data_IF_517764366603
#
_entry.id   IF_517764366603
#
_cell.length_a   1.000
_cell.length_b   1.000
_cell.length_c   1.000
_cell.angle_alpha   90.00
_cell.angle_beta   90.00
_cell.angle_gamma   90.00
#
_symmetry.space_group_name_H-M   'P 1'
#
loop_
_entity.id
_entity.type
_entity.pdbx_description
1 polymer ?
#
# COMPACT_ATOMS: atom_id res chain seq x y z
N UNK A 1 19.37 -39.89 46.29
CA UNK A 1 19.33 -39.39 44.70
C UNK A 1 18.89 -38.58 44.03
N UNK A 2 19.70 -37.36 43.56
CA UNK A 2 18.26 -36.28 44.15
C UNK A 2 17.02 -35.94 43.12
N UNK A 3 16.19 -35.92 43.50
CA UNK A 3 14.95 -35.04 43.25
C UNK A 3 15.38 -33.69 42.56
N UNK A 4 14.85 -33.38 41.34
CA UNK A 4 14.87 -32.24 40.43
C UNK A 4 13.63 -32.14 40.00
N UNK A 5 12.96 -31.22 41.00
CA UNK A 5 11.52 -30.20 40.68
C UNK A 5 12.22 -29.74 39.34
N UNK A 6 11.62 -29.45 38.38
CA UNK A 6 11.81 -28.34 37.26
C UNK A 6 10.56 -27.67 37.86
N UNK A 7 11.06 -26.48 38.00
CA UNK A 7 10.24 -25.39 38.38
C UNK A 7 9.49 -24.61 37.01
N UNK A 8 8.37 -24.48 36.69
CA UNK A 8 8.24 -24.03 35.69
C UNK A 8 7.87 -22.36 35.93
N UNK A 9 8.84 -21.34 35.95
CA UNK A 9 8.94 -20.13 36.24
C UNK A 9 7.64 -19.92 34.83
N UNK A 10 6.94 -18.87 35.06
CA UNK A 10 5.76 -18.43 34.31
C UNK A 10 6.27 -16.92 34.52
N UNK A 11 6.70 -17.11 32.98
CA UNK A 11 6.72 -15.48 32.48
C UNK A 11 5.93 -14.60 32.69
N UNK A 12 5.65 -13.08 32.60
CA UNK A 12 4.66 -12.47 32.94
C UNK A 12 4.67 -11.70 31.74
N UNK A 13 3.28 -11.31 30.67
CA UNK A 13 3.00 -10.67 29.69
C UNK A 13 3.69 -9.39 29.89
N UNK A 14 4.73 -8.92 29.08
CA UNK A 14 5.26 -8.10 28.62
C UNK A 14 4.15 -7.10 28.00
N UNK A 15 2.64 -6.79 28.68
CA UNK A 15 1.90 -6.14 28.12
C UNK A 15 1.36 -4.74 29.26
N UNK A 16 2.22 -3.59 28.59
CA UNK A 16 1.20 -2.94 29.70
C UNK A 16 2.01 -1.62 28.38
N UNK A 17 0.59 -1.48 27.93
CA UNK A 17 0.91 -0.03 26.92
C UNK A 17 0.10 1.09 27.87
N UNK A 18 1.38 1.81 28.31
CA UNK A 18 1.12 3.07 29.09
C UNK A 18 0.37 4.27 28.40
N UNK A 19 -0.77 4.03 28.94
CA UNK A 19 -1.69 5.36 28.78
C UNK A 19 -0.98 6.64 29.03
N UNK A 20 -0.97 7.46 28.02
CA UNK A 20 -0.31 8.53 27.20
C UNK A 20 -1.39 9.45 27.79
N UNK A 21 -0.99 9.38 29.36
CA UNK A 21 -1.94 10.90 30.17
C UNK A 21 -1.68 12.41 29.12
N UNK A 22 -3.09 12.81 29.25
CA UNK A 22 -2.99 14.28 28.58
C UNK A 22 -2.48 14.92 29.25
N UNK A 23 -1.55 15.93 28.69
CA UNK A 23 -0.76 17.03 29.49
C UNK A 23 -1.24 17.88 30.24
N UNK A 24 -1.40 17.68 31.49
CA UNK A 24 -1.81 18.54 32.48
C UNK A 24 -1.59 19.73 32.23
N UNK A 25 -2.58 20.63 32.47
CA UNK A 25 -2.12 22.54 31.99
C UNK A 25 -1.35 23.05 32.93
N UNK A 26 0.17 23.01 31.99
CA UNK A 26 1.75 23.39 33.03
C UNK A 26 1.25 24.82 33.20
N UNK A 27 0.59 25.01 35.11
CA UNK A 27 1.09 26.54 35.44
C UNK A 27 1.66 27.53 34.33
N UNK A 28 1.38 28.40 34.11
CA UNK A 28 2.13 29.51 33.52
C UNK A 28 3.49 30.02 34.67
N UNK A 29 5.20 29.46 33.99
CA UNK A 29 6.03 30.55 35.46
C UNK A 29 5.76 31.50 34.60
N UNK A 30 6.05 32.67 35.76
CA UNK A 30 6.36 34.15 36.02
C UNK A 30 7.59 34.25 34.81
N UNK A 31 7.46 35.44 33.91
CA UNK A 31 8.56 36.04 32.85
C UNK A 31 9.46 36.71 34.00
N UNK A 32 11.25 36.12 34.12
CA UNK A 32 11.79 37.11 34.64
C UNK A 32 12.10 38.62 33.95
N UNK A 33 11.89 39.98 34.40
CA UNK A 33 11.52 40.75 33.60
C UNK A 33 12.97 41.10 32.86
N UNK A 34 13.96 40.91 33.53
CA UNK A 34 15.48 41.28 32.46
C UNK A 34 15.35 40.28 31.62
N UNK A 35 15.31 38.69 31.81
CA UNK A 35 15.48 37.86 30.23
C UNK A 35 14.15 38.37 29.75
N UNK A 36 13.18 38.56 29.80
CA UNK A 36 12.03 39.17 29.02
C UNK A 36 12.38 40.38 28.50
N UNK A 37 13.13 41.39 29.01
CA UNK A 37 13.00 42.40 28.04
C UNK A 37 14.63 41.88 26.92
N UNK A 38 15.10 40.71 27.11
CA UNK A 38 16.24 40.64 26.46
C UNK A 38 15.78 40.11 24.80
N UNK A 39 14.83 40.78 23.84
CA UNK A 39 14.14 40.21 22.65
C UNK A 39 15.37 40.78 21.88
N UNK A 40 16.39 41.75 21.55
CA UNK A 40 17.24 42.03 20.68
C UNK A 40 18.49 41.19 20.83
N UNK A 41 18.62 40.57 22.23
CA UNK A 41 19.47 39.48 22.34
C UNK A 41 19.02 38.42 21.75
N UNK A 42 17.81 38.01 21.92
CA UNK A 42 17.35 36.18 21.39
C UNK A 42 17.51 37.12 19.96
N UNK A 43 16.77 37.69 19.49
CA UNK A 43 16.92 38.41 17.64
C UNK A 43 18.19 37.77 16.66
N UNK A 44 19.42 38.88 17.90
CA UNK A 44 20.59 38.67 17.48
C UNK A 44 21.11 37.05 17.11
N UNK A 45 20.77 36.47 18.45
CA UNK A 45 21.33 35.19 18.39
C UNK A 45 20.92 34.07 17.04
N UNK A 46 19.47 34.44 17.05
CA UNK A 46 18.61 33.55 16.05
C UNK A 46 19.14 34.61 14.66
N UNK A 47 19.52 35.67 14.29
CA UNK A 47 20.09 35.76 12.96
C UNK A 47 21.07 35.66 12.58
N UNK A 48 22.07 35.28 14.00
CA UNK A 48 23.45 34.71 13.90
C UNK A 48 23.66 33.66 13.53
N UNK A 49 22.71 32.48 13.76
CA UNK A 49 22.09 31.04 13.63
C UNK A 49 21.84 30.70 12.52
N UNK A 50 20.93 31.53 11.64
CA UNK A 50 20.34 31.46 10.33
C UNK A 50 20.09 32.87 9.93
N UNK A 51 20.92 33.99 8.87
CA UNK A 51 20.76 35.51 8.91
C UNK A 51 19.53 35.75 7.62
N UNK A 52 18.67 36.17 7.87
CA UNK A 52 17.54 36.45 7.31
C UNK A 52 16.70 35.94 7.42
N UNK A 53 16.35 34.44 7.96
CA UNK A 53 15.11 33.92 8.21
C UNK A 53 14.20 34.24 9.33
N UNK A 54 14.67 34.85 10.17
CA UNK A 54 14.05 35.33 11.65
C UNK A 54 13.05 36.69 11.23
N UNK A 55 12.00 36.48 11.66
CA UNK A 55 10.57 37.33 11.37
C UNK A 55 10.39 38.14 12.75
N UNK A 56 8.98 38.25 12.68
CA UNK A 56 8.45 39.16 13.84
C UNK A 56 8.50 38.63 15.04
N UNK A 57 9.09 39.18 16.13
CA UNK A 57 8.61 39.04 17.51
C UNK A 57 6.97 38.12 17.87
N UNK A 58 7.21 36.87 18.49
CA UNK A 58 5.66 36.24 18.44
C UNK A 58 5.41 36.27 20.10
N UNK A 59 6.53 36.46 20.90
CA UNK A 59 5.88 36.18 21.98
C UNK A 59 7.42 35.60 22.70
N UNK A 60 6.87 35.75 24.16
CA UNK A 60 7.97 35.09 25.41
C UNK A 60 7.28 34.65 26.05
N UNK A 61 7.85 33.17 27.37
CA UNK A 61 7.04 32.40 28.01
C UNK A 61 8.70 31.82 28.61
N UNK A 62 7.97 32.23 30.28
CA UNK A 62 8.99 32.04 31.31
C UNK A 62 8.70 30.57 31.42
N UNK A 63 9.94 29.35 31.19
CA UNK A 63 10.17 27.86 31.15
C UNK A 63 10.52 27.49 32.85
N UNK A 64 11.37 28.60 33.63
CA UNK A 64 11.68 28.29 34.85
C UNK A 64 12.30 29.85 35.05
N UNK A 65 12.66 29.83 36.65
CA UNK A 65 13.19 31.15 37.14
C UNK A 65 14.78 31.38 36.35
N UNK A 66 14.24 32.77 36.09
CA UNK A 66 15.31 33.49 35.20
C UNK A 66 15.76 32.55 33.76
N UNK A 67 14.87 31.53 33.54
CA UNK A 67 14.89 31.02 31.79
C UNK A 67 13.66 31.58 31.26
N UNK A 68 13.73 31.82 29.87
CA UNK A 68 12.69 32.48 29.01
C UNK A 68 13.05 32.51 27.69
N UNK A 69 12.04 31.42 27.22
CA UNK A 69 12.01 31.61 25.56
C UNK A 69 11.42 32.31 24.75
N UNK A 70 11.83 33.34 23.92
CA UNK A 70 11.68 34.13 22.65
C UNK A 70 10.92 33.10 21.42
N UNK A 71 10.21 33.40 21.33
CA UNK A 71 9.34 33.19 20.08
C UNK A 71 9.53 34.19 18.81
N UNK A 72 10.25 33.87 17.43
CA UNK A 72 10.11 35.00 16.50
C UNK A 72 9.50 33.64 15.49
N UNK A 73 8.65 34.78 14.32
CA UNK A 73 8.38 33.93 12.85
C UNK A 73 9.57 33.55 12.08
N UNK A 74 9.59 31.99 11.48
CA UNK A 74 10.27 31.95 10.24
C UNK A 74 10.21 32.49 9.06
N UNK A 75 10.97 32.74 8.32
CA UNK A 75 10.88 33.20 6.73
C UNK A 75 11.34 31.90 6.08
N UNK A 76 11.88 31.01 6.64
CA UNK A 76 12.20 29.77 5.64
C UNK A 76 10.39 29.05 5.22
N UNK A 77 10.62 29.47 3.81
CA UNK A 77 9.70 28.79 3.17
C UNK A 77 9.92 26.68 3.45
N UNK A 78 10.13 26.24 3.91
CA UNK A 78 10.74 24.60 3.92
C UNK A 78 9.86 24.64 5.51
N UNK A 79 9.86 25.62 6.58
CA UNK A 79 9.29 25.33 7.80
C UNK A 79 8.05 26.20 7.49
N UNK A 80 7.04 25.94 7.42
CA UNK A 80 5.46 26.83 7.03
C UNK A 80 5.24 26.50 8.77
N UNK A 81 5.00 27.19 9.18
CA UNK A 81 4.19 27.17 10.49
C UNK A 81 5.13 27.15 11.52
N UNK A 82 6.24 27.33 11.81
CA UNK A 82 7.24 26.67 12.61
C UNK A 82 8.01 28.16 13.14
N UNK A 83 8.60 28.10 14.37
CA UNK A 83 8.88 29.35 14.90
C UNK A 83 10.47 29.04 15.33
N UNK A 84 11.12 30.39 15.67
CA UNK A 84 12.26 30.20 16.24
C UNK A 84 12.21 30.37 17.46
N UNK A 85 12.67 29.82 18.35
CA UNK A 85 12.38 29.52 19.58
C UNK A 85 14.08 29.72 20.57
N UNK A 86 14.45 30.74 21.13
CA UNK A 86 15.56 31.22 21.63
C UNK A 86 15.44 31.53 23.06
N UNK A 87 15.80 30.37 24.04
CA UNK A 87 16.31 30.09 25.42
C UNK A 87 16.92 30.96 25.68
N UNK A 88 16.95 31.98 26.47
CA UNK A 88 17.71 32.91 27.62
C UNK A 88 18.31 32.98 28.83
N UNK A 89 18.73 32.71 30.03
CA UNK A 89 18.77 32.95 31.03
C UNK A 89 19.55 33.77 31.54
N UNK A 90 19.18 34.18 32.72
CA UNK A 90 20.04 34.76 33.37
C UNK A 90 20.21 34.71 34.99
N UNK A 91 21.61 33.66 34.73
CA UNK A 91 22.59 33.74 36.02
C UNK A 91 22.21 34.61 37.84
N UNK A 92 22.22 33.60 38.40
CA UNK A 92 21.62 34.33 39.46
C UNK A 92 22.46 35.38 40.44
N UNK A 93 21.69 36.47 40.96
CA UNK A 93 22.64 38.10 41.16
C UNK A 93 23.43 38.89 39.73
N UNK A 94 23.29 38.18 38.96
CA UNK A 94 23.71 38.77 37.44
C UNK A 94 23.01 39.50 36.50
N UNK A 95 23.36 40.47 35.93
CA UNK A 95 23.27 41.68 35.54
C UNK A 95 22.66 41.53 34.12
N UNK A 96 23.39 40.61 33.49
CA UNK A 96 23.29 40.46 32.09
C UNK A 96 22.66 38.92 32.04
N UNK A 97 21.88 38.85 30.64
CA UNK A 97 21.36 37.72 30.44
C UNK A 97 22.34 37.21 29.06
N UNK A 98 22.17 35.43 28.95
CA UNK A 98 22.88 35.08 28.17
C UNK A 98 21.93 33.83 27.67
N UNK A 99 22.48 33.44 25.87
CA UNK A 99 21.71 32.53 25.20
C UNK A 99 21.73 31.25 25.66
N UNK A 100 21.03 30.75 25.77
CA UNK A 100 21.02 29.20 26.29
C UNK A 100 21.22 28.44 25.15
N UNK A 101 19.87 28.39 23.82
CA UNK A 101 19.78 27.57 22.86
C UNK A 101 19.00 28.52 21.76
N UNK A 102 19.36 27.87 20.53
CA UNK A 102 18.83 28.39 19.70
C UNK A 102 18.17 27.45 18.55
N UNK A 103 16.85 27.25 18.89
CA UNK A 103 16.39 25.77 18.32
C UNK A 103 14.86 26.60 17.06
N UNK A 104 14.23 25.71 16.40
CA UNK A 104 13.39 26.00 15.52
C UNK A 104 12.29 24.52 15.83
N UNK A 105 10.99 25.01 15.99
CA UNK A 105 9.75 24.15 16.87
C UNK A 105 8.54 24.44 15.80
N UNK A 106 8.07 23.34 15.89
CA UNK A 106 6.60 23.09 15.32
C UNK A 106 5.81 24.36 15.96
N UNK A 107 5.01 25.15 15.43
CA UNK A 107 4.14 25.84 16.13
C UNK A 107 2.83 25.37 15.63
N UNK A 108 1.31 25.96 15.75
CA UNK A 108 0.19 25.61 15.49
C UNK A 108 -0.28 25.29 14.11
N UNK A 109 0.43 25.54 13.09
CA UNK A 109 0.54 25.82 11.99
C UNK A 109 1.44 24.82 11.39
N UNK A 110 2.22 24.45 12.03
CA UNK A 110 3.33 23.47 11.67
C UNK A 110 2.68 21.98 10.76
N UNK A 111 3.10 22.11 9.64
CA UNK A 111 3.26 20.27 9.12
C UNK A 111 4.37 19.41 9.72
N UNK A 112 3.77 18.50 11.10
CA UNK A 112 4.37 18.12 11.57
C UNK A 112 4.70 16.48 10.20
N UNK A 113 5.43 15.75 10.43
CA UNK A 113 5.26 13.51 10.17
C UNK A 113 4.48 13.52 11.25
N UNK A 114 4.00 12.42 10.05
CA UNK A 114 3.03 11.49 10.61
C UNK A 114 3.37 10.84 11.92
N UNK A 115 2.76 9.60 13.01
CA UNK A 115 3.14 9.26 14.27
C UNK A 115 3.75 8.01 13.35
N UNK A 116 4.78 7.48 14.46
CA UNK A 116 5.96 6.38 13.87
C UNK A 116 4.70 5.58 14.10
N UNK A 117 4.72 4.43 13.31
CA UNK A 117 4.41 3.40 13.33
C UNK A 117 5.63 2.26 13.07
N UNK A 118 5.15 0.95 13.59
CA UNK A 118 6.04 -0.48 13.74
C UNK A 118 6.42 -0.90 12.57
N UNK A 119 7.62 -1.48 11.48
CA UNK A 119 7.59 -2.17 10.77
C UNK A 119 6.32 -2.88 9.79
N UNK A 120 6.12 -3.86 11.15
CA UNK A 120 5.50 -4.87 11.22
C UNK A 120 4.04 -4.27 10.33
N UNK A 121 3.39 -2.85 11.03
CA UNK A 121 2.19 -2.49 11.20
C UNK A 121 2.20 -1.88 9.39
N UNK A 122 3.27 -1.50 8.69
CA UNK A 122 3.11 -0.86 7.68
C UNK A 122 3.39 -1.66 6.48
N UNK A 123 3.39 -3.20 6.74
CA UNK A 123 3.39 -4.24 5.56
C UNK A 123 2.31 -4.05 5.06
N UNK A 124 2.14 -4.32 3.88
CA UNK A 124 1.13 -4.47 2.94
C UNK A 124 1.08 -6.06 1.95
N UNK A 125 -0.23 -5.88 1.24
CA UNK A 125 -0.42 -7.61 0.87
C UNK A 125 0.77 -6.67 -0.79
N UNK A 126 1.61 -7.70 -0.64
CA UNK A 126 2.41 -7.81 -1.82
C UNK A 126 3.37 -7.52 -1.75
N UNK A 127 4.48 -6.79 -0.60
CA UNK A 127 5.29 -6.68 -0.02
C UNK A 127 6.20 -7.44 0.34
N UNK A 128 6.30 -8.61 -0.02
CA UNK A 128 6.74 -10.06 0.58
C UNK A 128 7.81 -9.90 -0.94
N UNK A 129 8.66 -10.27 -0.81
CA UNK A 129 9.86 -10.61 -2.16
C UNK A 129 10.69 -12.02 -1.50
N UNK A 130 11.24 -12.32 -2.63
CA UNK A 130 12.73 -13.58 -2.43
C UNK A 130 13.09 -13.46 -1.28
N UNK A 131 13.01 -13.99 -0.33
CA UNK A 131 13.58 -14.71 0.77
C UNK A 131 13.28 -13.96 2.56
N UNK A 132 12.41 -12.95 2.08
CA UNK A 132 11.60 -12.58 3.21
C UNK A 132 10.74 -13.53 3.87
N UNK A 133 10.77 -13.55 5.74
CA UNK A 133 10.06 -13.92 6.48
C UNK A 133 9.45 -13.20 6.80
N UNK A 134 7.80 -13.47 6.79
CA UNK A 134 7.25 -12.72 7.71
C UNK A 134 6.99 -13.40 8.72
N UNK A 135 6.76 -13.80 9.89
CA UNK A 135 6.93 -13.87 11.63
C UNK A 135 5.55 -13.94 11.48
N UNK A 136 4.41 -15.28 11.98
CA UNK A 136 3.52 -14.86 12.23
C UNK A 136 3.06 -14.90 13.77
N UNK A 137 1.88 -14.25 14.49
CA UNK A 137 1.66 -14.23 15.38
C UNK A 137 1.18 -15.21 15.84
N UNK A 138 1.58 -15.88 17.53
CA UNK A 138 1.10 -17.11 18.04
C UNK A 138 -0.28 -17.25 18.05
N UNK A 139 -1.53 -16.13 18.44
CA UNK A 139 -2.71 -16.00 18.68
C UNK A 139 -2.86 -15.11 17.18
N UNK A 140 -2.46 -15.75 16.10
CA UNK A 140 -3.19 -15.27 14.48
C UNK A 140 -4.58 -15.72 14.37
N UNK A 141 -5.86 -14.81 14.63
CA UNK A 141 -7.32 -15.75 14.49
C UNK A 141 -7.35 -16.05 13.17
N UNK A 142 -6.96 -16.11 12.24
CA UNK A 142 -6.79 -16.53 10.97
C UNK A 142 -6.43 -18.40 11.01
N UNK A 143 -5.61 -18.19 11.84
CA UNK A 143 -5.14 -19.62 11.94
C UNK A 143 -5.53 -20.75 12.89
N UNK A 144 -5.84 -21.88 12.91
CA UNK A 144 -6.32 -22.86 13.82
C UNK A 144 -5.64 -24.01 13.34
N UNK A 145 -5.00 -24.49 14.91
CA UNK A 145 -4.18 -26.04 14.99
C UNK A 145 -4.38 -26.88 14.34
N UNK A 146 -4.39 -27.62 13.83
CA UNK A 146 -4.19 -29.02 13.19
C UNK A 146 -4.27 -30.00 14.93
N UNK A 147 -5.29 -30.06 15.77
CA UNK A 147 -5.29 -30.75 16.62
C UNK A 147 -6.65 -31.61 16.91
N UNK A 148 -7.03 -32.47 15.81
CA UNK A 148 -7.93 -33.61 16.39
C UNK A 148 -7.79 -34.39 15.08
N UNK A 149 -7.25 -35.62 15.69
CA UNK A 149 -7.88 -36.96 16.07
C UNK A 149 -6.33 -37.88 16.26
N UNK A 150 -6.26 -38.85 16.99
CA UNK A 150 -5.36 -39.55 16.92
C UNK A 150 -5.81 -41.39 16.68
N UNK A 151 -5.46 -42.05 16.04
CA UNK A 151 -5.42 -43.23 15.52
C UNK A 151 -6.85 -43.45 15.32
N UNK A 152 -7.00 -43.04 13.72
CA UNK A 152 -8.36 -43.43 12.30
C UNK A 152 -7.45 -44.08 11.53
N UNK A 153 -7.24 -45.17 10.92
CA UNK A 153 -7.19 -45.59 9.13
C UNK A 153 -8.14 -44.51 8.44
N UNK A 154 -7.87 -43.30 8.58
CA UNK A 154 -8.46 -42.31 7.43
C UNK A 154 -7.84 -42.63 6.53
N UNK A 155 -8.61 -42.89 5.00
CA UNK A 155 -8.40 -42.73 3.83
C UNK A 155 -7.74 -41.53 3.53
N UNK A 156 -5.89 -41.94 3.27
CA UNK A 156 -4.57 -40.76 3.23
C UNK A 156 -5.40 -39.50 2.21
N UNK A 157 -5.57 -39.77 1.62
CA UNK A 157 -6.44 -38.64 0.72
C UNK A 157 -7.44 -38.33 1.78
N UNK A 158 -7.89 -37.85 2.48
CA UNK A 158 -9.16 -37.66 3.26
C UNK A 158 -8.37 -36.89 4.45
N UNK A 159 -7.18 -37.26 5.00
CA UNK A 159 -6.47 -36.33 5.47
C UNK A 159 -5.54 -35.71 5.19
N UNK A 160 -5.10 -36.03 3.81
CA UNK A 160 -4.54 -34.42 2.94
C UNK A 160 -5.62 -33.13 2.50
N UNK A 161 -6.45 -33.45 2.29
CA UNK A 161 -7.54 -32.90 1.88
C UNK A 161 -7.96 -31.84 3.06
N UNK A 162 -7.91 -32.34 4.68
CA UNK A 162 -8.54 -31.79 5.78
C UNK A 162 -7.43 -31.21 6.45
N UNK A 163 -6.22 -30.93 5.92
CA UNK A 163 -5.29 -30.66 5.88
C UNK A 163 -4.07 -30.88 7.20
N UNK A 164 -4.38 -32.20 7.19
CA UNK A 164 -3.87 -33.01 8.69
C UNK A 164 -2.26 -32.80 8.15
N UNK A 165 -1.75 -33.15 8.93
CA UNK A 165 0.31 -33.23 8.87
C UNK A 165 0.80 -31.61 8.66
N UNK A 166 -0.01 -30.51 8.99
CA UNK A 166 0.03 -29.29 9.16
C UNK A 166 -0.10 -29.01 10.24
N UNK A 167 1.05 -28.18 11.09
CA UNK A 167 0.41 -27.37 12.45
C UNK A 167 -0.56 -26.87 12.70
N UNK A 168 -0.64 -26.01 11.35
CA UNK A 168 -1.59 -25.32 11.68
C UNK A 168 -2.60 -25.10 10.26
N UNK A 169 -3.66 -24.93 10.46
CA UNK A 169 -4.69 -24.95 8.64
C UNK A 169 -5.42 -23.46 9.23
N UNK A 170 -6.34 -22.96 8.12
CA UNK A 170 -7.00 -21.91 8.33
C UNK A 170 -8.41 -21.90 9.29
N UNK A 171 -8.54 -21.36 9.98
CA UNK A 171 -9.56 -21.24 10.74
C UNK A 171 -10.94 -20.97 10.03
N UNK A 172 -12.44 -20.80 10.57
CA UNK A 172 -13.61 -20.30 10.27
C UNK A 172 -13.22 -18.48 10.03
N UNK A 173 -12.68 -18.03 10.40
CA UNK A 173 -12.08 -16.20 10.27
C UNK A 173 -11.29 -16.16 8.88
N UNK A 174 -10.44 -17.04 8.99
CA UNK A 174 -9.11 -17.33 7.73
C UNK A 174 -10.02 -17.68 6.79
N UNK A 175 -10.87 -18.37 6.89
CA UNK A 175 -11.39 -18.76 5.44
C UNK A 175 -12.36 -17.67 5.03
N UNK A 176 -13.30 -17.06 5.85
CA UNK A 176 -14.23 -16.22 5.49
C UNK A 176 -13.58 -14.81 4.87
N UNK A 177 -12.17 -14.47 5.87
CA UNK A 177 -11.60 -13.38 5.31
C UNK A 177 -10.90 -13.49 3.60
N UNK A 178 -10.74 -15.08 3.47
CA UNK A 178 -10.44 -14.68 2.28
C UNK A 178 -11.42 -15.18 1.33
N UNK A 179 -12.34 -15.77 1.30
CA UNK A 179 -13.61 -15.41 0.64
C UNK A 179 -14.37 -13.86 0.35
N UNK A 180 -14.46 -13.57 0.96
CA UNK A 180 -14.83 -11.99 1.19
C UNK A 180 -13.82 -11.26 0.50
N UNK A 181 -12.38 -11.69 0.43
CA UNK A 181 -11.58 -10.31 -0.50
C UNK A 181 -11.46 -11.57 -1.91
N UNK A 182 -11.76 -12.76 -2.16
CA UNK A 182 -11.46 -13.17 -3.35
C UNK A 182 -13.14 -13.18 -3.92
N UNK A 183 -14.24 -13.53 -3.62
CA UNK A 183 -15.19 -12.70 -4.02
C UNK A 183 -15.36 -11.24 -4.74
N UNK A 184 -14.92 -10.37 -3.73
CA UNK A 184 -15.10 -9.00 -3.78
C UNK A 184 -13.93 -8.82 -5.06
N UNK A 185 -13.26 -9.49 -5.42
CA UNK A 185 -11.67 -9.09 -6.04
C UNK A 185 -11.89 -9.18 -7.39
N UNK A 186 -10.55 -9.23 -8.64
CA UNK A 186 -11.04 -9.51 -10.46
C UNK A 186 -11.32 -10.80 -10.22
N UNK A 187 -10.85 -11.90 -9.19
CA UNK A 187 -11.52 -13.39 -9.46
C UNK A 187 -13.27 -13.47 -9.24
N UNK A 188 -13.74 -12.51 -8.65
CA UNK A 188 -15.39 -12.60 -8.07
C UNK A 188 -15.97 -12.18 -9.52
N UNK A 189 -17.36 -12.36 -9.44
CA UNK A 189 -18.34 -12.50 -10.18
C UNK A 189 -18.86 -11.04 -10.47
N UNK A 190 -18.36 -10.24 -9.87
CA UNK A 190 -18.64 -8.85 -10.36
C UNK A 190 -17.45 -7.70 -10.85
N UNK A 191 -16.17 -8.71 -11.09
CA UNK A 191 -15.37 -8.36 -11.74
C UNK A 191 -15.98 -8.11 -13.42
N UNK A 192 -15.38 -6.51 -14.16
CA UNK A 192 -15.67 -6.72 -15.52
C UNK A 192 -15.94 -7.55 -16.11
N UNK A 193 -15.21 -8.57 -16.44
CA UNK A 193 -14.45 -9.35 -17.39
C UNK A 193 -15.42 -10.94 -17.36
N UNK A 194 -15.95 -10.95 -15.59
CA UNK A 194 -17.05 -11.81 -15.53
C UNK A 194 -18.46 -11.25 -16.17
N UNK A 195 -18.48 -9.91 -15.48
CA UNK A 195 -20.14 -9.61 -16.23
C UNK A 195 -20.30 -9.69 -17.48
N UNK A 196 -19.43 -9.57 -18.13
CA UNK A 196 -19.07 -9.43 -19.90
C UNK A 196 -19.50 -10.69 -20.78
N UNK A 197 -18.96 -12.06 -19.55
CA UNK A 197 -18.54 -13.13 -19.93
C UNK A 197 -19.85 -13.76 -20.41
N UNK A 198 -20.15 -14.66 -21.46
CA UNK A 198 -21.24 -15.34 -21.69
C UNK A 198 -21.29 -16.74 -20.92
N UNK A 199 -20.42 -17.08 -20.22
CA UNK A 199 -20.85 -18.10 -18.97
C UNK A 199 -19.86 -17.89 -17.92
N UNK A 200 -20.01 -18.86 -16.87
CA UNK A 200 -19.36 -18.51 -15.61
C UNK A 200 -18.41 -20.58 -15.56
N UNK A 201 -17.85 -19.92 -14.67
CA UNK A 201 -17.27 -21.08 -14.35
C UNK A 201 -17.72 -22.48 -13.58
N UNK A 202 -18.50 -22.25 -13.47
CA UNK A 202 -19.79 -23.31 -13.05
C UNK A 202 -20.00 -24.80 -14.10
N UNK A 203 -19.75 -23.67 -15.18
CA UNK A 203 -20.05 -24.96 -17.10
C UNK A 203 -19.21 -24.85 -17.21
N UNK A 204 -17.74 -24.68 -16.90
CA UNK A 204 -16.74 -24.52 -18.06
C UNK A 204 -15.35 -25.91 -17.03
N UNK A 205 -15.20 -26.35 -18.54
CA UNK A 205 -14.69 -27.60 -18.51
C UNK A 205 -13.28 -27.33 -17.82
N UNK A 206 -12.88 -26.61 -18.03
CA UNK A 206 -11.14 -26.10 -17.60
C UNK A 206 -11.22 -25.61 -15.80
N UNK A 207 -12.37 -25.42 -15.22
CA UNK A 207 -12.42 -25.46 -13.58
C UNK A 207 -12.22 -26.64 -12.99
N UNK A 208 -11.18 -26.56 -11.90
CA UNK A 208 -10.80 -27.32 -10.83
C UNK A 208 -11.35 -27.07 -9.42
N UNK A 209 -11.82 -27.49 -9.13
CA UNK A 209 -12.48 -27.13 -7.30
C UNK A 209 -11.60 -27.27 -7.00
N UNK A 210 -11.94 -26.39 -5.53
CA UNK A 210 -11.01 -26.34 -4.67
C UNK A 210 -11.13 -27.30 -3.60
N UNK A 211 -10.55 -28.03 -2.73
CA UNK A 211 -10.76 -29.14 -1.61
C UNK A 211 -11.47 -28.58 -0.70
N UNK A 212 -12.22 -29.29 0.07
CA UNK A 212 -13.12 -29.22 1.10
C UNK A 212 -13.97 -27.79 1.18
N UNK A 213 -14.13 -27.39 2.34
CA UNK A 213 -15.57 -26.41 2.43
C UNK A 213 -15.94 -25.54 1.51
N UNK A 214 -14.25 -24.94 1.11
CA UNK A 214 -14.74 -24.08 -0.30
C UNK A 214 -14.81 -24.51 -1.55
N UNK A 215 -14.47 -25.60 -1.67
CA UNK A 215 -15.45 -26.33 -2.88
C UNK A 215 -16.68 -25.79 -3.99
N UNK A 216 -17.28 -25.19 -3.32
CA UNK A 216 -18.20 -25.51 -3.87
C UNK A 216 -18.95 -23.85 -4.33
N UNK A 217 -17.99 -22.68 -4.17
CA UNK A 217 -17.87 -21.72 -4.30
C UNK A 217 -16.28 -21.19 -5.02
N UNK A 218 -15.51 -22.31 -4.94
CA UNK A 218 -13.97 -21.24 -5.55
C UNK A 218 -13.59 -22.65 -6.05
N UNK A 219 -12.37 -22.40 -7.33
CA UNK A 219 -11.55 -23.36 -7.57
C UNK A 219 -10.57 -22.46 -8.66
N UNK A 220 -9.98 -23.45 -9.63
CA UNK A 220 -8.70 -22.95 -10.11
C UNK A 220 -9.02 -22.89 -11.23
N UNK A 221 -8.41 -21.59 -12.31
CA UNK A 221 -8.29 -21.69 -13.61
C UNK A 221 -7.60 -22.60 -14.13
N UNK A 222 -7.62 -23.43 -15.52
CA UNK A 222 -6.58 -24.12 -15.82
C UNK A 222 -6.47 -24.05 -17.52
N UNK A 223 -7.01 -22.54 -17.98
CA UNK A 223 -6.56 -22.69 -19.31
C UNK A 223 -5.58 -21.33 -19.32
N UNK A 224 -4.67 -21.98 -20.37
CA UNK A 224 -3.67 -21.17 -20.18
C UNK A 224 -3.53 -19.74 -21.14
N UNK A 225 -4.82 -19.81 -21.95
CA UNK A 225 -5.61 -18.63 -22.54
C UNK A 225 -6.35 -17.69 -21.75
N UNK A 226 -6.80 -18.17 -20.74
CA UNK A 226 -7.65 -16.88 -19.35
C UNK A 226 -6.64 -16.03 -18.99
N UNK A 227 -7.02 -15.15 -18.57
CA UNK A 227 -6.44 -14.06 -18.02
C UNK A 227 -5.91 -14.61 -16.43
N UNK A 228 -6.70 -15.29 -15.96
CA UNK A 228 -6.71 -15.56 -14.29
C UNK A 228 -6.26 -17.65 -14.53
N UNK A 229 -5.41 -17.81 -15.57
CA UNK A 229 -4.34 -19.55 -15.75
C UNK A 229 -3.96 -19.20 -14.14
N UNK A 230 -4.08 -20.28 -13.51
CA UNK A 230 -3.35 -20.96 -12.43
C UNK A 230 -3.99 -19.86 -11.09
N UNK A 231 -5.06 -19.17 -11.26
CA UNK A 231 -5.47 -18.05 -9.93
C UNK A 231 -6.57 -18.83 -9.07
N UNK A 232 -6.66 -18.51 -8.09
CA UNK A 232 -8.23 -19.15 -7.95
C UNK A 232 -9.71 -18.05 -8.27
N UNK A 233 -10.69 -18.66 -9.20
CA UNK A 233 -11.69 -18.09 -9.16
C UNK A 233 -13.10 -18.08 -8.87
N UNK A 234 -14.07 -17.79 -8.70
CA UNK A 234 -15.44 -17.90 -7.87
C UNK A 234 -16.05 -18.61 -8.91
N UNK A 235 -16.58 -19.31 -8.46
CA UNK A 235 -17.44 -20.90 -9.16
C UNK A 235 -18.46 -19.60 -10.41
N UNK A 236 -19.12 -18.44 -9.91
CA UNK A 236 -19.95 -17.79 -10.73
C UNK A 236 -18.79 -16.62 -11.20
N UNK A 237 -17.52 -16.55 -11.53
CA UNK A 237 -16.70 -15.56 -12.18
C UNK A 237 -17.02 -16.38 -13.89
N UNK A 238 -16.37 -15.28 -14.97
CA UNK A 238 -16.70 -15.70 -16.04
C UNK A 238 -15.20 -14.89 -16.85
N UNK A 239 -15.25 -15.52 -17.81
CA UNK A 239 -14.24 -14.78 -18.56
C UNK A 239 -14.31 -15.63 -20.25
N UNK A 240 -13.73 -14.78 -21.22
CA UNK A 240 -14.06 -15.13 -23.02
C UNK A 240 -13.58 -16.32 -23.15
N UNK A 241 -12.51 -16.90 -22.19
CA UNK A 241 -11.87 -18.20 -22.68
C UNK A 241 -13.02 -19.97 -22.61
N UNK A 242 -14.48 -19.27 -21.98
CA UNK A 242 -14.89 -20.33 -21.54
C UNK A 242 -14.67 -21.80 -22.36
N UNK A 243 -14.92 -22.81 -22.13
CA UNK A 243 -14.57 -24.25 -22.71
C UNK A 243 -15.78 -24.39 -23.83
N UNK A 244 -16.74 -23.99 -23.73
CA UNK A 244 -17.77 -24.10 -24.52
C UNK A 244 -18.10 -22.54 -25.53
N UNK A 245 -16.85 -22.15 -25.51
CA UNK A 245 -16.58 -21.03 -26.46
C UNK A 245 -16.20 -21.63 -28.03
N UNK A 246 -16.68 -22.41 -28.66
CA UNK A 246 -16.11 -23.15 -29.73
C UNK A 246 -16.38 -22.27 -30.86
N UNK A 247 -15.53 -22.05 -32.02
CA UNK A 247 -15.20 -21.60 -33.31
C UNK A 247 -16.20 -22.72 -34.13
N UNK A 248 -17.05 -22.09 -34.11
CA UNK A 248 -18.46 -22.45 -35.33
C UNK A 248 -17.83 -22.68 -36.25
N UNK A 249 -17.40 -24.43 -37.90
CA UNK A 249 -16.90 -23.83 -39.03
C UNK A 249 -17.54 -22.49 -39.49
N UNK A 250 -16.56 -21.54 -39.51
CA UNK A 250 -17.14 -20.60 -40.99
C UNK A 250 -17.67 -21.29 -41.87
N UNK A 251 -18.88 -21.24 -43.08
CA UNK A 251 -18.89 -21.62 -44.10
C UNK A 251 -18.10 -20.93 -45.28
N UNK A 252 -18.07 -21.76 -45.65
CA UNK A 252 -16.83 -21.41 -46.98
C UNK A 252 -17.32 -19.99 -47.60
N UNK A 253 -16.29 -18.70 -47.60
CA UNK A 253 -16.55 -17.95 -47.70
C UNK A 253 -17.07 -17.88 -49.16
N UNK A 254 -18.13 -16.94 -49.19
CA UNK A 254 -19.12 -17.07 -50.13
C UNK A 254 -18.31 -16.45 -51.40
N UNK A 255 -17.73 -16.82 -52.65
CA UNK A 255 -16.93 -16.23 -53.49
C UNK A 255 -17.77 -14.87 -53.70
N UNK A 256 -17.06 -13.41 -53.62
CA UNK A 256 -17.65 -12.53 -53.99
C UNK A 256 -17.65 -12.52 -55.34
N UNK A 257 -18.93 -11.96 -55.64
CA UNK A 257 -19.13 -12.49 -57.11
C UNK A 257 -18.49 -11.25 -58.07
N UNK A 258 -17.04 -11.74 -58.39
CA UNK A 258 -16.26 -11.26 -59.17
C UNK A 258 -17.39 -10.37 -60.64
N UNK A 259 -17.50 -8.73 -60.07
CA UNK A 259 -18.06 -7.61 -60.99
C UNK A 259 -17.22 -7.66 -62.51
N UNK A 260 -16.94 -9.14 -62.66
CA UNK A 260 -15.96 -9.49 -64.56
C UNK A 260 -17.08 -7.89 -65.03
N UNK A 261 -16.88 -6.54 -65.11
CA UNK A 261 -16.57 -5.62 -65.98
C UNK A 261 -16.36 -6.53 -67.31
N UNK A 262 -17.68 -6.86 -68.30
CA UNK A 262 -17.65 -7.34 -69.68
C UNK A 262 -16.93 -6.25 -70.70
N UNK A 263 -16.06 -7.38 -71.72
CA UNK A 263 -15.29 -5.90 -72.42
C UNK A 263 -16.27 -5.30 -73.35
N UNK A 264 -16.61 -4.13 -72.51
CA UNK A 264 -17.20 -2.91 -73.38
C UNK A 264 -16.64 -1.75 -73.11
N UNK A 265 -15.25 -1.73 -73.62
CA UNK A 265 -14.80 -0.25 -74.07
C UNK A 265 -15.49 0.30 -75.13
N UNK A 266 -16.00 1.16 -75.61
CA UNK A 266 -16.51 2.74 -76.17
C UNK A 266 -15.25 3.16 -75.99
N UNK A 267 -14.15 3.28 -76.29
CA UNK A 267 -13.34 4.51 -76.83
C UNK A 267 -13.43 5.82 -77.10
N UNK A 268 -14.13 6.70 -76.27
CA UNK A 268 -14.13 8.19 -76.38
C UNK A 268 -13.62 8.72 -76.26
N UNK A 269 -11.79 8.78 -77.11
CA UNK A 269 -11.22 9.88 -76.58
C UNK A 269 -11.24 11.56 -76.34
N UNK A 270 -10.76 12.43 -75.26
CA UNK A 270 -10.77 13.40 -74.88
C UNK A 270 -9.45 13.28 -74.29
N UNK A 271 -8.41 14.80 -74.75
CA UNK A 271 -7.36 15.08 -74.42
C UNK A 271 -6.86 14.71 -73.30
N UNK A 272 -5.82 14.00 -72.24
CA UNK A 272 -5.05 13.87 -71.69
C UNK A 272 -4.77 15.38 -70.98
N UNK A 273 -5.02 16.17 -69.53
CA UNK A 273 -4.51 16.64 -68.50
C UNK A 273 -4.42 17.08 -67.32
N UNK A 274 -3.93 15.92 -66.91
CA UNK A 274 -3.66 16.56 -65.33
C UNK A 274 -2.72 16.32 -64.62
N UNK A 275 -1.99 17.13 -63.73
CA UNK A 275 -0.64 16.73 -63.63
C UNK A 275 0.09 16.32 -62.68
N UNK A 276 1.40 15.62 -61.95
CA UNK A 276 1.07 14.48 -61.09
C UNK A 276 1.38 15.18 -59.65
N UNK A 277 0.45 14.80 -59.08
CA UNK A 277 0.50 15.02 -57.59
C UNK A 277 1.38 13.76 -56.60
N UNK A 278 2.47 14.86 -55.52
CA UNK A 278 2.90 14.05 -54.78
C UNK A 278 2.92 13.17 -53.78
N UNK A 279 3.87 11.78 -53.94
CA UNK A 279 4.19 11.35 -52.63
C UNK A 279 5.34 10.67 -53.44
N UNK A 280 6.81 10.68 -53.00
CA UNK A 280 7.87 10.00 -53.14
C UNK A 280 8.03 8.60 -52.04
N UNK A 281 8.04 7.75 -52.62
CA UNK A 281 8.57 6.53 -51.75
C UNK A 281 9.80 6.05 -51.75
N UNK A 282 10.74 6.43 -50.79
CA UNK A 282 11.97 6.32 -50.04
C UNK A 282 11.80 6.29 -48.68
N UNK A 283 11.78 5.17 -48.62
CA UNK A 283 12.27 4.74 -47.00
C UNK A 283 13.79 4.72 -47.29
N UNK A 284 14.58 5.15 -45.53
CA UNK A 284 15.60 4.26 -45.09
C UNK A 284 15.45 3.91 -44.07
N UNK A 285 15.34 2.88 -43.78
CA UNK A 285 15.58 1.79 -42.53
C UNK A 285 16.48 1.97 -41.52
N UNK A 286 16.57 2.16 -40.30
CA UNK A 286 17.40 1.91 -38.86
C UNK A 286 17.04 1.63 -38.15
N UNK A 287 17.57 1.06 -36.92
CA UNK A 287 18.03 -0.35 -36.27
C UNK A 287 17.14 -0.33 -34.88
N UNK A 288 16.67 -1.48 -34.47
CA UNK A 288 15.49 -1.47 -32.81
C UNK A 288 17.00 -1.21 -31.92
N UNK A 289 16.67 -0.04 -31.40
CA UNK A 289 17.48 0.50 -30.12
C UNK A 289 16.71 -0.41 -29.02
N UNK A 290 16.92 -1.10 -27.66
CA UNK A 290 16.19 -1.61 -26.68
C UNK A 290 16.85 -0.65 -25.55
N UNK A 291 16.15 0.25 -24.52
CA UNK A 291 16.90 0.24 -23.32
C UNK A 291 15.55 -0.26 -22.73
#
# INVERSE_FOLDING_TARGET
MSDTKHVMSTDAPLDTAESVDEPAAVASVPVDEVAGAAVELARTAAEDAEPGMVGDHLGVVGDEARVVTHFFATKDPGYRGWRWAVTVARAARAKVVTVNDIVLLPGDEALLAPEWVPWSERLRPGDLGVGDLLPTAADDPRLAPTFLMVDSEADDDLGFELGLGRERVLSFEGRLDAVERWYAGEPGPEAPIARSAPATCATCGFFIPLSGALRQAFGACANEMAPDDGKVVAVDHGCGAHSQAVVLPSGEPTPMASNEVGPGYDVVGGPLGHEPGSVSDVEPGEPLGHS
#
